data_IF_662537074430
#
_entry.id   IF_662537074430
#
_cell.length_a   1.000
_cell.length_b   1.000
_cell.length_c   1.000
_cell.angle_alpha   90.00
_cell.angle_beta   90.00
_cell.angle_gamma   90.00
#
_symmetry.space_group_name_H-M   'P 1'
#
loop_
_entity.id
_entity.type
_entity.pdbx_description
1 polymer ?
#
# COMPACT_ATOMS: atom_id res chain seq x y z
N UNK A 1 6.35 0.95 29.07
CA UNK A 1 5.33 0.72 29.93
C UNK A 1 4.63 -0.57 30.11
N UNK A 2 3.71 -0.74 29.04
CA UNK A 2 3.40 -2.31 29.03
C UNK A 2 3.93 -3.69 27.89
N UNK A 3 5.27 -2.85 27.80
CA UNK A 3 5.91 -4.17 27.35
C UNK A 3 6.69 -4.63 28.77
N UNK A 4 7.34 -6.51 28.62
CA UNK A 4 7.64 -7.17 29.64
C UNK A 4 6.99 -7.11 31.45
N UNK A 5 5.71 -6.97 31.30
CA UNK A 5 5.32 -6.93 32.56
C UNK A 5 5.43 -7.63 33.63
N UNK A 6 5.11 -7.71 34.59
CA UNK A 6 5.65 -9.24 35.69
C UNK A 6 4.08 -9.75 35.72
N UNK A 7 2.77 -9.15 35.54
CA UNK A 7 1.26 -9.89 35.49
C UNK A 7 0.94 -10.58 33.88
N UNK A 8 1.73 -10.51 33.22
CA UNK A 8 1.06 -10.84 31.64
C UNK A 8 2.19 -12.04 31.27
N UNK A 9 3.16 -12.59 31.59
CA UNK A 9 3.93 -13.09 30.73
C UNK A 9 3.11 -14.21 29.79
N UNK A 10 2.07 -14.57 29.42
CA UNK A 10 1.61 -15.48 28.97
C UNK A 10 1.23 -14.65 27.47
N UNK A 11 0.97 -13.36 27.18
CA UNK A 11 0.73 -12.66 26.41
C UNK A 11 1.52 -11.95 25.58
N UNK A 12 2.52 -13.12 24.81
CA UNK A 12 3.61 -13.38 24.09
C UNK A 12 3.75 -12.24 23.11
N UNK A 13 4.53 -11.68 22.48
CA UNK A 13 4.57 -11.10 21.24
C UNK A 13 5.02 -12.35 20.20
N UNK A 14 4.34 -12.29 18.93
CA UNK A 14 4.90 -13.08 17.78
C UNK A 14 6.21 -13.20 17.36
N UNK A 15 7.24 -14.00 17.62
CA UNK A 15 8.40 -14.08 16.76
C UNK A 15 9.19 -13.50 17.82
N UNK A 16 8.65 -12.69 18.78
CA UNK A 16 9.65 -11.88 20.10
C UNK A 16 9.41 -12.66 21.48
N UNK A 17 10.71 -12.96 21.89
CA UNK A 17 10.66 -13.31 23.14
C UNK A 17 10.58 -12.25 24.50
N UNK A 18 9.17 -11.53 24.07
CA UNK A 18 8.59 -10.68 24.68
C UNK A 18 6.92 -11.04 24.79
N UNK A 19 6.82 -9.97 26.21
CA UNK A 19 5.14 -10.08 25.90
C UNK A 19 4.83 -8.80 26.11
N UNK A 20 2.91 -8.40 26.36
CA UNK A 20 2.47 -7.33 26.55
C UNK A 20 1.25 -6.76 27.92
N UNK A 21 1.28 -6.41 28.42
CA UNK A 21 0.05 -6.14 29.18
C UNK A 21 -1.25 -6.52 28.90
N UNK A 22 -1.67 -6.99 29.54
CA UNK A 22 -3.41 -7.05 28.46
C UNK A 22 -3.91 -6.59 30.36
N UNK A 23 -3.71 -5.91 31.34
CA UNK A 23 -4.39 -5.54 32.36
C UNK A 23 -4.32 -4.53 32.95
N UNK A 24 -3.34 -3.12 32.13
CA UNK A 24 -2.82 -2.39 31.79
C UNK A 24 -2.68 -1.42 30.29
N UNK A 25 -3.81 0.03 30.48
CA UNK A 25 -3.27 0.14 29.12
C UNK A 25 -2.15 1.56 29.39
N UNK A 26 -1.20 1.17 28.20
CA UNK A 26 -0.25 2.52 28.33
C UNK A 26 -0.37 3.68 27.92
N UNK A 27 -0.06 5.04 28.16
CA UNK A 27 0.13 6.07 27.39
C UNK A 27 -0.13 6.35 26.17
N UNK A 28 0.58 5.67 25.04
CA UNK A 28 0.99 5.70 23.65
C UNK A 28 -0.57 5.44 23.37
N UNK A 29 -1.31 4.12 23.38
CA UNK A 29 -2.73 3.63 23.23
C UNK A 29 -3.75 4.60 23.89
N UNK A 30 -3.35 5.24 24.77
CA UNK A 30 -4.54 6.17 25.42
C UNK A 30 -4.72 7.11 24.22
N UNK A 31 -2.96 7.92 24.30
CA UNK A 31 -3.18 8.78 23.40
C UNK A 31 -3.70 8.86 22.25
N UNK A 32 -3.13 7.36 21.42
CA UNK A 32 -3.86 7.26 20.18
C UNK A 32 -5.30 6.88 19.29
N UNK A 33 -6.27 6.46 20.40
CA UNK A 33 -7.24 5.80 20.22
C UNK A 33 -8.25 6.81 20.14
N UNK A 34 -8.68 8.16 21.05
CA UNK A 34 -9.24 8.94 20.29
C UNK A 34 -9.13 9.97 19.26
N UNK A 35 -7.66 9.89 18.69
CA UNK A 35 -7.43 10.08 17.32
C UNK A 35 -7.77 9.38 16.44
N UNK A 36 -7.69 7.88 16.41
CA UNK A 36 -8.20 7.06 15.21
C UNK A 36 -10.18 7.17 15.59
N UNK A 37 -10.56 7.24 16.47
CA UNK A 37 -12.09 7.16 16.73
C UNK A 37 -12.45 8.50 15.95
N UNK A 38 -11.99 9.67 15.97
CA UNK A 38 -11.93 10.86 15.44
C UNK A 38 -11.80 10.62 14.19
N UNK A 39 -10.96 9.88 13.82
CA UNK A 39 -10.04 9.85 11.81
C UNK A 39 -11.50 8.89 11.52
N UNK A 40 -11.77 7.96 11.88
CA UNK A 40 -13.27 7.07 11.64
C UNK A 40 -14.57 7.78 11.43
N UNK A 41 -14.60 8.72 12.56
CA UNK A 41 -16.01 9.73 12.40
C UNK A 41 -15.81 10.38 11.12
N UNK A 42 -14.54 10.75 10.74
CA UNK A 42 -14.57 11.89 9.77
C UNK A 42 -14.66 11.35 8.53
N UNK A 43 -14.04 10.04 8.03
CA UNK A 43 -14.14 9.23 7.25
C UNK A 43 -15.46 8.99 7.02
N UNK A 44 -15.78 8.75 7.63
CA UNK A 44 -17.76 8.27 7.59
C UNK A 44 -18.83 9.93 7.36
N UNK A 45 -17.87 11.27 7.76
CA UNK A 45 -19.20 12.18 7.03
C UNK A 45 -18.37 12.84 5.87
N UNK A 46 -16.78 12.25 5.49
CA UNK A 46 -16.72 12.50 3.90
C UNK A 46 -17.20 11.54 3.07
N UNK A 47 -18.07 9.84 3.62
CA UNK A 47 -18.48 9.49 2.98
C UNK A 47 -20.17 9.85 2.66
N UNK A 48 -20.63 10.54 3.96
CA UNK A 48 -21.49 10.88 3.79
C UNK A 48 -22.51 12.19 3.42
N UNK A 49 -21.06 13.50 3.09
CA UNK A 49 -21.51 14.80 3.04
C UNK A 49 -21.67 14.95 1.48
N UNK A 50 -23.13 15.67 1.32
CA UNK A 50 -23.47 16.21 -0.32
C UNK A 50 -23.19 17.45 -0.26
N UNK A 51 -22.36 18.38 0.47
CA UNK A 51 -21.91 19.63 0.25
C UNK A 51 -20.24 19.26 0.23
N UNK A 52 -19.91 19.44 -1.16
CA UNK A 52 -18.59 19.34 -1.75
C UNK A 52 -17.07 19.92 -0.88
N UNK A 53 -17.58 21.20 -0.25
CA UNK A 53 -16.87 21.57 0.26
C UNK A 53 -16.41 21.59 1.95
N UNK A 54 -17.54 20.91 2.65
CA UNK A 54 -17.97 19.84 3.41
C UNK A 54 -17.01 18.48 3.77
N UNK A 55 -17.47 17.83 2.08
CA UNK A 55 -16.45 16.60 1.94
C UNK A 55 -15.23 17.13 1.57
N UNK A 56 -14.44 18.32 1.44
CA UNK A 56 -13.23 18.29 1.10
C UNK A 56 -12.83 19.10 2.64
N UNK A 57 -13.53 19.55 3.49
CA UNK A 57 -12.76 19.51 4.82
C UNK A 57 -12.28 18.78 5.81
N UNK A 58 -13.53 17.22 5.60
CA UNK A 58 -13.43 15.98 6.40
C UNK A 58 -11.92 15.74 5.55
N UNK A 59 -11.99 15.51 4.17
CA UNK A 59 -11.26 15.11 3.72
C UNK A 59 -10.00 15.31 4.36
N UNK A 60 -9.36 16.80 4.43
CA UNK A 60 -8.53 17.16 4.65
C UNK A 60 -7.87 17.15 5.92
N UNK A 61 -9.21 16.76 7.25
CA UNK A 61 -9.12 16.53 8.81
C UNK A 61 -8.46 15.29 8.95
N UNK A 62 -9.16 13.97 8.19
CA UNK A 62 -8.79 12.95 8.03
C UNK A 62 -7.31 12.42 7.81
N UNK A 63 -7.19 13.21 6.83
CA UNK A 63 -5.46 13.17 6.21
C UNK A 63 -4.34 13.25 7.46
N UNK A 64 -4.71 15.08 7.65
CA UNK A 64 -3.92 14.87 8.98
C UNK A 64 -3.93 14.03 9.87
N UNK A 65 -5.14 13.58 10.16
CA UNK A 65 -5.00 12.93 11.35
C UNK A 65 -4.58 11.62 10.62
N UNK A 66 -4.35 10.98 9.73
CA UNK A 66 -3.99 10.15 9.24
C UNK A 66 -2.38 10.29 9.52
N UNK A 67 -1.61 11.16 8.84
CA UNK A 67 -0.14 11.38 9.17
C UNK A 67 0.06 10.97 10.68
N UNK A 68 -0.42 12.16 11.27
CA UNK A 68 -0.01 11.86 12.92
C UNK A 68 0.14 10.43 13.38
N UNK A 69 -0.80 9.38 13.11
CA UNK A 69 -0.77 8.18 13.30
C UNK A 69 0.56 7.54 12.75
N UNK A 70 0.09 7.36 11.33
CA UNK A 70 1.98 7.28 10.95
C UNK A 70 3.02 7.59 11.27
N UNK A 71 3.29 8.75 11.79
CA UNK A 71 3.99 9.37 12.19
C UNK A 71 4.41 8.94 13.57
N UNK A 72 3.26 8.65 14.77
CA UNK A 72 3.24 7.79 15.90
C UNK A 72 4.18 6.62 15.93
N UNK A 73 3.49 5.77 14.75
CA UNK A 73 4.11 4.40 14.87
C UNK A 73 6.03 4.48 14.28
N UNK A 74 6.43 5.41 13.88
CA UNK A 74 7.77 5.89 13.31
C UNK A 74 8.19 6.47 14.65
N UNK A 75 7.63 7.53 15.34
CA UNK A 75 8.73 7.77 16.58
C UNK A 75 8.60 6.75 17.62
N UNK A 76 7.85 5.78 17.48
CA UNK A 76 8.05 4.66 18.53
C UNK A 76 9.64 4.08 18.25
N UNK A 77 9.99 3.84 17.26
CA UNK A 77 11.46 3.52 16.76
C UNK A 77 12.19 4.11 17.00
N UNK A 78 11.83 6.22 17.68
CA UNK A 78 13.04 7.41 17.19
C UNK A 78 13.71 7.14 18.50
N UNK A 79 15.29 6.85 18.36
CA UNK A 79 15.93 7.25 19.72
C UNK A 79 15.51 8.51 20.61
N UNK A 80 15.84 9.67 20.25
CA UNK A 80 15.19 10.57 20.57
C UNK A 80 14.11 11.03 21.32
N UNK A 81 12.88 10.16 21.22
CA UNK A 81 11.67 10.45 21.34
C UNK A 81 11.16 10.30 23.06
N UNK A 82 10.81 11.05 24.19
CA UNK A 82 10.77 10.75 24.98
C UNK A 82 9.62 9.57 25.31
N UNK A 83 8.94 9.56 24.52
CA UNK A 83 8.27 7.85 24.96
C UNK A 83 9.16 6.42 23.68
N UNK A 84 9.81 7.17 23.34
CA UNK A 84 10.28 6.05 21.79
C UNK A 84 10.99 4.54 22.38
N UNK A 85 10.25 3.86 22.17
CA UNK A 85 10.62 1.97 22.59
C UNK A 85 11.11 1.45 21.33
N UNK A 86 12.17 1.22 21.03
CA UNK A 86 12.69 0.16 19.84
C UNK A 86 11.49 -1.06 20.33
N UNK A 87 11.86 -2.02 20.90
CA UNK A 87 10.97 -3.00 21.47
C UNK A 87 9.98 -2.89 21.37
N UNK A 88 8.66 -1.49 21.60
CA UNK A 88 7.25 -1.46 21.33
C UNK A 88 7.03 -1.22 19.45
N UNK A 89 8.09 -0.62 18.99
CA UNK A 89 8.07 -0.55 17.99
C UNK A 89 8.44 -2.05 16.85
N UNK A 90 9.08 -2.98 17.12
CA UNK A 90 9.40 -4.36 16.94
C UNK A 90 8.17 -5.21 17.01
N UNK A 91 7.60 -4.78 18.23
CA UNK A 91 6.40 -5.46 18.98
C UNK A 91 5.04 -5.31 17.52
N UNK A 92 4.94 -4.23 17.38
CA UNK A 92 3.98 -3.53 16.57
C UNK A 92 4.36 -4.09 15.30
N UNK A 93 5.54 -3.86 14.41
CA UNK A 93 6.24 -4.49 13.27
C UNK A 93 5.22 -5.94 13.52
N UNK A 94 5.88 -6.94 14.73
CA UNK A 94 5.61 -8.72 14.98
C UNK A 94 4.02 -8.94 14.78
N UNK A 95 3.19 -8.03 15.23
CA UNK A 95 1.45 -8.05 15.19
C UNK A 95 1.43 -7.85 13.84
N UNK A 96 1.52 -6.40 13.58
CA UNK A 96 1.82 -5.99 11.89
C UNK A 96 1.75 -7.70 10.89
N UNK A 97 2.94 -8.27 11.12
CA UNK A 97 3.12 -9.49 10.08
C UNK A 97 1.86 -10.56 10.80
N UNK A 98 1.54 -10.82 11.93
CA UNK A 98 1.17 -11.66 12.09
C UNK A 98 -0.41 -11.67 11.19
N UNK A 99 -0.98 -10.33 11.78
CA UNK A 99 -2.18 -10.54 11.05
C UNK A 99 -2.35 -9.97 9.71
N UNK A 100 -1.08 -9.55 8.81
CA UNK A 100 -0.89 -9.57 7.08
C UNK A 100 -1.00 -11.59 7.07
N UNK A 101 -0.12 -12.20 7.88
CA UNK A 101 -0.25 -14.13 7.69
C UNK A 101 -1.57 -14.29 7.85
N UNK A 102 -2.37 -13.88 8.82
CA UNK A 102 -3.76 -14.02 9.05
C UNK A 102 -4.79 -14.12 8.47
N UNK A 103 -4.34 -12.61 7.29
CA UNK A 103 -5.13 -11.89 6.05
C UNK A 103 -5.12 -12.91 5.07
N UNK A 104 -3.66 -13.66 4.87
CA UNK A 104 -3.50 -14.70 3.38
C UNK A 104 -4.21 -15.70 3.95
N UNK A 105 -4.12 -16.05 4.96
CA UNK A 105 -4.35 -17.38 5.44
C UNK A 105 -6.02 -18.08 5.05
N UNK A 106 -6.92 -17.08 5.06
CA UNK A 106 -8.24 -16.82 5.04
C UNK A 106 -8.57 -16.52 4.16
N UNK A 107 -8.01 -15.51 3.05
CA UNK A 107 -7.85 -15.35 1.84
C UNK A 107 -7.47 -16.91 0.56
N UNK A 108 -6.45 -17.60 1.41
CA UNK A 108 -6.19 -19.02 0.61
C UNK A 108 -7.58 -19.50 0.97
N UNK A 109 -7.74 -19.99 2.13
CA UNK A 109 -9.04 -21.17 2.85
C UNK A 109 -10.21 -20.35 1.90
N UNK A 110 -10.42 -19.22 1.20
CA UNK A 110 -11.52 -18.52 0.40
C UNK A 110 -11.74 -19.11 -1.05
N UNK A 111 -10.31 -19.83 -0.88
CA UNK A 111 -10.36 -19.96 -2.38
C UNK A 111 -9.37 -19.06 -3.49
N UNK A 112 -8.81 -17.94 -2.67
CA UNK A 112 -7.89 -16.84 -3.66
C UNK A 112 -6.56 -17.20 -3.53
N UNK A 113 -6.00 -16.71 -4.90
CA UNK A 113 -4.61 -17.25 -4.43
C UNK A 113 -3.52 -15.96 -4.22
N UNK A 114 -3.09 -15.78 -3.08
CA UNK A 114 -1.86 -14.99 -3.11
C UNK A 114 -1.30 -14.18 -4.43
N UNK A 115 -0.92 -12.73 -4.37
CA UNK A 115 -0.18 -12.43 -5.34
C UNK A 115 1.18 -11.77 -4.97
N UNK A 116 0.62 -11.04 -4.25
CA UNK A 116 1.08 -9.69 -3.04
C UNK A 116 0.92 -9.40 -1.97
N UNK A 117 2.46 -9.58 -1.09
CA UNK A 117 1.93 -8.47 0.15
C UNK A 117 2.60 -7.90 0.47
N UNK A 118 2.31 -6.80 1.11
CA UNK A 118 3.26 -5.47 1.61
C UNK A 118 2.46 -4.68 2.77
N UNK A 119 3.21 -4.97 4.13
CA UNK A 119 2.88 -4.31 5.21
C UNK A 119 1.25 -4.29 5.91
N UNK A 120 0.53 -3.65 5.00
CA UNK A 120 -1.01 -3.71 5.38
C UNK A 120 -1.60 -3.96 4.08
N UNK A 121 -1.52 -4.71 3.50
CA UNK A 121 -1.88 -4.41 2.08
C UNK A 121 -1.82 -5.97 1.39
N UNK A 122 -2.49 -6.46 0.84
CA UNK A 122 -2.66 -7.46 0.06
C UNK A 122 -3.32 -7.47 -1.52
N UNK A 123 -2.69 -8.25 -2.02
CA UNK A 123 -3.22 -8.32 -3.43
C UNK A 123 -3.61 -9.27 -3.74
N UNK A 124 -4.59 -10.42 -4.18
CA UNK A 124 -5.55 -11.86 -4.25
C UNK A 124 -6.20 -11.89 -5.51
N UNK A 125 -5.90 -13.39 -6.05
CA UNK A 125 -6.54 -13.66 -7.34
C UNK A 125 -7.18 -14.87 -7.13
N UNK A 126 -8.67 -14.66 -8.10
CA UNK A 126 -9.66 -15.77 -7.85
C UNK A 126 -10.18 -15.30 -9.38
N UNK A 127 -10.11 -16.31 -10.22
CA UNK A 127 -10.69 -16.20 -11.76
C UNK A 127 -12.70 -15.92 -11.28
N UNK A 128 -13.18 -15.54 -12.51
CA UNK A 128 -14.51 -14.68 -12.14
C UNK A 128 -14.90 -14.12 -11.03
N UNK A 129 -13.82 -13.63 -10.18
CA UNK A 129 -14.43 -12.67 -8.87
C UNK A 129 -15.19 -11.75 -9.40
N UNK A 130 -16.12 -11.65 -8.54
CA UNK A 130 -16.88 -10.37 -8.81
C UNK A 130 -16.74 -9.43 -7.52
N UNK A 131 -17.38 -8.08 -7.16
CA UNK A 131 -16.95 -7.13 -6.23
C UNK A 131 -17.43 -7.54 -5.31
N UNK A 132 -18.85 -8.11 -5.15
CA UNK A 132 -19.27 -9.00 -3.57
C UNK A 132 -18.57 -9.23 -3.10
N UNK A 133 -17.72 -10.74 -3.48
CA UNK A 133 -17.43 -11.38 -3.31
C UNK A 133 -15.86 -11.47 -2.56
N UNK A 134 -15.20 -9.97 -3.32
CA UNK A 134 -14.02 -9.42 -2.64
C UNK A 134 -14.37 -8.57 -1.27
N UNK A 135 -15.66 -7.83 -1.41
CA UNK A 135 -16.59 -7.22 -0.55
C UNK A 135 -16.25 -8.01 0.99
N UNK A 136 -17.28 -9.35 0.30
CA UNK A 136 -17.49 -9.88 1.41
C UNK A 136 -16.01 -11.08 2.06
N UNK A 137 -14.75 -10.72 1.52
CA UNK A 137 -13.90 -11.04 1.68
C UNK A 137 -12.72 -10.35 2.91
N UNK A 138 -13.08 -8.86 1.92
CA UNK A 138 -12.23 -7.99 3.20
C UNK A 138 -13.20 -8.03 4.29
N UNK A 139 -14.68 -7.85 4.78
CA UNK A 139 -15.15 -8.32 5.89
C UNK A 139 -14.90 -9.45 6.59
N UNK A 140 -14.83 -10.50 6.48
CA UNK A 140 -14.91 -11.90 6.72
C UNK A 140 -12.96 -11.36 7.67
N UNK A 141 -12.14 -11.16 6.64
CA UNK A 141 -10.61 -11.20 7.44
C UNK A 141 -11.00 -9.68 8.39
N UNK A 142 -11.31 -8.76 8.01
CA UNK A 142 -11.67 -7.52 9.30
C UNK A 142 -12.15 -8.02 10.42
N UNK A 143 -13.41 -8.61 10.41
CA UNK A 143 -13.79 -9.25 11.87
C UNK A 143 -13.14 -10.37 12.01
N UNK A 144 -11.94 -11.14 11.38
CA UNK A 144 -11.72 -12.28 12.09
C UNK A 144 -10.09 -11.63 13.05
N UNK A 145 -9.36 -10.66 11.85
CA UNK A 145 -8.27 -9.61 12.51
C UNK A 145 -8.28 -8.18 13.51
N UNK A 146 -9.96 -8.27 13.43
CA UNK A 146 -10.06 -7.00 14.36
C UNK A 146 -10.32 -5.55 13.38
N UNK A 147 -9.88 -5.49 12.31
CA UNK A 147 -9.73 -4.49 11.96
C UNK A 147 -10.12 -4.19 10.45
N UNK A 148 -10.98 -3.12 9.59
CA UNK A 148 -11.88 -2.94 8.77
C UNK A 148 -10.71 -2.89 7.71
N UNK A 149 -10.54 -3.82 6.80
CA UNK A 149 -10.50 -3.63 5.33
C UNK A 149 -10.99 -3.21 4.26
N UNK A 150 -10.60 -2.21 3.44
CA UNK A 150 -10.80 -1.79 2.54
C UNK A 150 -9.76 -2.06 1.56
N UNK A 151 -11.88 -2.22 0.67
CA UNK A 151 -11.19 -2.84 -1.35
C UNK A 151 -10.84 -1.59 -1.62
N UNK A 152 -9.36 -1.55 -2.39
CA UNK A 152 -8.93 -0.59 -3.30
C UNK A 152 -10.01 -0.76 -4.51
N UNK A 153 -10.00 -1.69 -5.41
CA UNK A 153 -10.49 -1.64 -6.20
C UNK A 153 -9.99 -3.01 -7.10
N UNK A 154 -10.68 -3.50 -8.29
CA UNK A 154 -10.05 -4.92 -9.10
C UNK A 154 -9.55 -4.74 -10.37
N UNK A 155 -8.33 -5.12 -10.22
CA UNK A 155 -8.02 -5.00 -11.47
C UNK A 155 -8.16 -6.20 -12.75
N UNK A 156 -8.12 -5.49 -13.99
CA UNK A 156 -7.66 -6.21 -14.75
C UNK A 156 -6.79 -6.99 -15.13
N UNK A 157 -5.92 -6.61 -14.93
CA UNK A 157 -3.92 -6.88 -14.94
C UNK A 157 -3.57 -5.50 -13.97
N UNK A 158 -2.67 -6.98 -13.49
CA UNK A 158 -1.03 -6.21 -12.71
C UNK A 158 0.06 -6.83 -12.71
N UNK A 159 1.14 -5.94 -12.78
CA UNK A 159 2.17 -6.58 -12.90
C UNK A 159 3.09 -6.03 -11.84
N UNK A 160 4.06 -7.04 -11.21
CA UNK A 160 5.12 -6.88 -10.00
C UNK A 160 6.35 -6.96 -10.72
N UNK A 161 7.01 -5.69 -11.21
CA UNK A 161 8.25 -5.92 -12.07
C UNK A 161 9.26 -6.34 -11.21
N UNK A 162 10.43 -7.69 -11.54
CA UNK A 162 11.41 -8.27 -11.38
C UNK A 162 12.26 -7.41 -10.27
N UNK A 163 12.39 -8.02 -9.10
CA UNK A 163 14.38 -7.05 -8.86
C UNK A 163 15.42 -6.80 -9.20
N UNK A 164 16.36 -6.28 -9.65
CA UNK A 164 17.61 -6.36 -10.36
C UNK A 164 18.35 -7.26 -10.10
N UNK A 165 18.40 -7.43 -8.48
CA UNK A 165 19.20 -8.44 -7.79
C UNK A 165 18.66 -9.83 -7.76
N UNK A 166 17.47 -10.31 -7.85
CA UNK A 166 16.58 -11.63 -7.19
C UNK A 166 15.57 -11.87 -8.45
N UNK A 167 15.35 -11.71 -9.70
CA UNK A 167 14.55 -11.48 -11.47
C UNK A 167 13.31 -12.51 -10.86
N UNK A 168 13.51 -13.77 -9.89
CA UNK A 168 12.35 -14.18 -9.23
C UNK A 168 11.18 -13.55 -8.33
N UNK A 169 11.43 -12.34 -7.83
CA UNK A 169 10.67 -11.45 -6.83
C UNK A 169 10.69 -10.50 -7.24
N UNK A 170 9.63 -10.16 -6.94
CA UNK A 170 8.97 -8.66 -7.35
C UNK A 170 9.46 -8.19 -6.31
N UNK A 171 9.50 -6.43 -6.63
CA UNK A 171 10.40 -5.26 -5.66
C UNK A 171 9.12 -4.55 -4.77
N UNK A 172 8.75 -5.28 -3.27
CA UNK A 172 7.58 -4.74 -2.86
C UNK A 172 6.84 -3.32 -3.35
N UNK A 173 7.37 -2.47 -3.28
CA UNK A 173 6.85 -1.49 -3.64
C UNK A 173 6.90 -1.08 -4.81
N UNK A 174 6.99 -1.76 -5.99
CA UNK A 174 7.28 -1.49 -7.29
C UNK A 174 5.86 -2.28 -8.12
N UNK A 175 5.04 -1.65 -8.35
CA UNK A 175 3.81 -2.54 -9.39
C UNK A 175 3.29 -1.48 -10.20
N UNK A 176 2.68 -1.79 -11.54
CA UNK A 176 1.81 -1.23 -12.21
C UNK A 176 0.32 -2.16 -12.08
N UNK A 177 -0.65 -1.61 -12.27
CA UNK A 177 -1.91 -2.02 -12.23
C UNK A 177 -2.89 -1.20 -13.23
N UNK A 178 -3.79 -1.70 -13.60
CA UNK A 178 -4.87 -0.99 -14.26
C UNK A 178 -6.09 -1.67 -13.60
N UNK A 179 -7.04 -0.85 -12.91
CA UNK A 179 -8.59 -1.17 -12.46
C UNK A 179 -9.45 -1.62 -13.78
N UNK A 180 -10.14 -2.19 -13.08
CA UNK A 180 -11.70 -2.49 -14.40
C UNK A 180 -12.04 -1.21 -15.00
N UNK A 181 -12.01 -0.41 -14.03
CA UNK A 181 -12.73 1.40 -14.68
C UNK A 181 -11.70 1.81 -15.73
N UNK A 182 -10.51 1.05 -16.00
CA UNK A 182 -9.79 1.66 -16.14
C UNK A 182 -8.42 2.97 -15.67
N UNK A 183 -8.54 2.96 -14.43
CA UNK A 183 -7.80 3.77 -13.96
C UNK A 183 -6.43 2.87 -13.77
N UNK A 184 -5.36 3.78 -13.83
CA UNK A 184 -4.08 3.51 -14.31
C UNK A 184 -3.11 3.42 -12.19
N UNK A 185 -2.57 2.61 -12.02
CA UNK A 185 -2.08 2.63 -10.21
C UNK A 185 -0.78 2.79 -10.57
N UNK A 186 0.02 3.33 -10.25
CA UNK A 186 1.78 3.08 -10.63
C UNK A 186 2.81 3.32 -9.26
N UNK A 187 2.98 2.40 -8.52
CA UNK A 187 3.79 2.65 -7.78
C UNK A 187 5.40 2.37 -8.11
N UNK A 188 6.09 2.91 -7.17
CA UNK A 188 7.43 2.74 -6.93
C UNK A 188 8.26 2.66 -8.44
N UNK A 189 7.78 3.04 -9.49
CA UNK A 189 8.04 2.72 -11.20
C UNK A 189 9.03 3.96 -10.96
N UNK A 190 9.61 4.82 -12.05
CA UNK A 190 10.76 5.78 -12.66
C UNK A 190 9.74 7.33 -12.64
N UNK A 191 8.75 7.12 -13.28
CA UNK A 191 7.98 8.03 -13.64
C UNK A 191 7.18 8.54 -12.29
N UNK A 192 7.13 7.86 -11.12
CA UNK A 192 6.79 8.66 -9.57
C UNK A 192 7.88 8.63 -8.93
N UNK A 193 8.92 8.43 -9.34
CA UNK A 193 10.04 9.36 -8.52
C UNK A 193 10.81 10.20 -8.78
N UNK A 194 10.91 11.34 -8.15
CA UNK A 194 11.52 12.58 -8.23
C UNK A 194 13.48 13.00 -9.09
N UNK A 195 13.61 11.78 -8.59
CA UNK A 195 15.04 11.82 -8.88
C UNK A 195 15.41 11.03 -10.56
N UNK A 196 14.15 11.32 -10.98
CA UNK A 196 14.04 10.50 -12.41
C UNK A 196 13.26 11.71 -13.38
N UNK A 197 14.55 12.02 -14.48
CA UNK A 197 14.19 13.18 -15.12
C UNK A 197 13.09 13.11 -15.88
N UNK A 198 12.56 14.74 -16.45
CA UNK A 198 10.73 14.50 -16.51
C UNK A 198 10.79 13.65 -17.82
N UNK A 199 11.72 13.70 -18.92
CA UNK A 199 11.98 13.20 -19.85
C UNK A 199 11.77 11.48 -19.92
N UNK A 200 12.55 10.79 -18.81
CA UNK A 200 12.37 9.25 -18.96
C UNK A 200 11.25 9.19 -18.12
N UNK A 201 10.70 9.85 -17.05
CA UNK A 201 9.30 9.78 -16.75
C UNK A 201 8.21 9.81 -17.81
N UNK A 202 8.01 11.06 -18.30
CA UNK A 202 7.55 11.02 -19.63
C UNK A 202 7.16 9.32 -20.44
N UNK A 203 8.08 9.24 -21.10
CA UNK A 203 8.68 7.85 -21.74
C UNK A 203 8.33 6.88 -21.36
N UNK A 204 8.17 6.38 -20.21
CA UNK A 204 7.77 5.28 -19.38
C UNK A 204 6.63 5.41 -18.88
N UNK A 205 5.64 6.76 -18.59
CA UNK A 205 4.59 6.80 -18.98
C UNK A 205 3.50 6.99 -19.89
N UNK A 206 3.86 6.99 -21.20
CA UNK A 206 4.01 6.99 -22.52
C UNK A 206 3.53 5.61 -23.09
N UNK A 207 4.44 4.85 -22.70
CA UNK A 207 4.86 2.81 -22.84
C UNK A 207 3.48 2.57 -22.10
N UNK A 208 3.32 2.99 -20.69
CA UNK A 208 2.48 2.36 -19.67
C UNK A 208 0.84 2.72 -20.53
N UNK A 209 0.80 3.70 -20.58
CA UNK A 209 -0.26 4.12 -21.61
C UNK A 209 -1.13 3.30 -22.83
N UNK A 210 0.00 3.21 -23.43
CA UNK A 210 -0.28 1.58 -24.23
C UNK A 210 -0.66 0.81 -23.47
N UNK A 211 -0.07 0.04 -22.73
CA UNK A 211 0.08 -1.21 -22.14
C UNK A 211 -1.24 -1.30 -21.40
N UNK A 212 -2.00 0.08 -21.27
CA UNK A 212 -3.07 0.73 -20.64
C UNK A 212 -3.87 0.27 -21.10
N UNK A 213 -4.31 -0.15 -22.66
CA UNK A 213 -5.36 0.03 -23.68
C UNK A 213 -5.72 -1.40 -23.43
N UNK A 214 -4.96 -2.92 -22.89
CA UNK A 214 -4.80 -3.90 -22.73
C UNK A 214 -6.15 -4.31 -22.19
N UNK A 215 -6.89 -4.92 -21.93
CA UNK A 215 -8.24 -6.02 -20.83
C UNK A 215 -8.09 -7.13 -20.42
N UNK A 216 -7.05 -8.00 -20.96
CA UNK A 216 -6.44 -9.25 -21.09
C UNK A 216 -4.61 -9.52 -20.97
N UNK A 217 -4.55 -10.56 -20.29
CA UNK A 217 -3.03 -10.69 -20.48
C UNK A 217 -2.62 -11.28 -21.69
N UNK A 218 -3.41 -11.74 -22.93
CA UNK A 218 -3.15 -12.17 -24.31
C UNK A 218 -3.72 -10.68 -24.40
N UNK A 219 -4.15 -9.39 -24.83
CA UNK A 219 -3.93 -8.31 -25.23
C UNK A 219 -3.41 -7.67 -24.86
N UNK A 220 -2.32 -7.68 -23.35
CA UNK A 220 -1.52 -7.10 -23.41
C UNK A 220 -0.34 -7.03 -24.02
N UNK A 221 -0.19 -8.29 -24.49
CA UNK A 221 1.35 -9.03 -24.80
C UNK A 221 1.15 -8.73 -26.50
N UNK A 222 -0.06 -8.53 -27.41
CA UNK A 222 0.22 -7.95 -28.17
C UNK A 222 0.05 -6.18 -28.33
N UNK A 223 0.04 -5.36 -27.24
CA UNK A 223 0.91 -3.93 -27.35
C UNK A 223 1.82 -3.88 -26.74
N UNK A 224 2.68 -4.68 -26.56
CA UNK A 224 3.95 -4.90 -26.54
C UNK A 224 4.79 -4.58 -27.53
N UNK A 225 4.68 -5.16 -28.34
CA UNK A 225 5.54 -4.21 -29.80
C UNK A 225 5.00 -2.58 -29.77
N UNK A 226 4.00 -2.19 -29.94
CA UNK A 226 3.41 -0.78 -29.96
C UNK A 226 4.39 -0.03 -28.84
N UNK A 227 3.97 -0.43 -27.65
CA UNK A 227 4.99 0.20 -26.51
C UNK A 227 6.33 -0.33 -26.53
N UNK A 228 7.12 -1.06 -26.98
CA UNK A 228 8.52 -1.01 -27.39
C UNK A 228 8.78 0.12 -28.20
N UNK A 229 8.11 0.64 -29.57
CA UNK A 229 8.52 1.69 -30.35
C UNK A 229 7.82 2.37 -29.39
N UNK A 230 7.52 2.94 -28.70
CA UNK A 230 7.42 4.33 -28.05
C UNK A 230 8.56 4.85 -27.44
N UNK A 231 9.19 3.62 -26.99
CA UNK A 231 10.77 3.45 -25.97
C UNK A 231 11.42 3.83 -27.45
N UNK A 232 11.79 3.20 -28.53
CA UNK A 232 12.81 3.70 -29.30
C UNK A 232 12.78 4.70 -29.84
N UNK A 233 11.69 5.69 -29.84
CA UNK A 233 11.46 6.83 -30.49
C UNK A 233 11.95 7.55 -29.42
N UNK A 234 11.83 7.10 -28.44
CA UNK A 234 12.01 8.43 -27.04
C UNK A 234 13.55 8.04 -27.04
N UNK A 235 13.80 6.86 -26.75
CA UNK A 235 15.61 6.85 -27.20
C UNK A 235 16.22 7.25 -28.31
N UNK A 236 15.15 7.54 -29.62
CA UNK A 236 16.14 8.21 -30.45
C UNK A 236 16.67 9.68 -30.54
N UNK A 237 15.16 10.49 -30.34
CA UNK A 237 15.47 11.91 -29.96
C UNK A 237 16.28 11.91 -28.91
N UNK A 238 17.06 10.85 -27.94
CA UNK A 238 17.74 11.47 -26.92
C UNK A 238 19.24 11.48 -27.45
N UNK A 239 19.18 10.31 -28.04
CA UNK A 239 20.24 9.97 -29.37
C UNK A 239 20.80 11.24 -30.02
N UNK A 240 20.04 11.87 -31.15
CA UNK A 240 19.96 12.56 -31.57
C UNK A 240 19.89 14.05 -31.21
N UNK A 241 19.97 14.22 -29.84
CA UNK A 241 20.15 15.32 -29.31
C UNK A 241 18.94 16.50 -29.30
N UNK A 242 17.82 15.91 -29.25
CA UNK A 242 16.67 16.41 -29.67
C UNK A 242 15.93 16.99 -28.33
N UNK A 243 16.21 16.62 -27.31
CA UNK A 243 15.92 16.69 -25.72
C UNK A 243 16.16 17.23 -25.22
N UNK A 244 15.30 18.65 -24.89
CA UNK A 244 15.83 19.28 -24.09
C UNK A 244 16.90 19.11 -22.77
N UNK A 245 17.80 20.33 -22.63
CA UNK A 245 18.38 19.66 -21.77
C UNK A 245 18.06 19.73 -20.16
N UNK A 246 16.79 20.70 -20.26
CA UNK A 246 15.58 20.73 -18.91
C UNK A 246 15.19 19.76 -18.29
N UNK A 247 14.47 18.80 -19.63
CA UNK A 247 13.83 17.94 -18.89
C UNK A 247 14.98 16.41 -19.36
N UNK A 248 16.60 16.56 -18.94
CA UNK A 248 17.37 15.67 -18.77
C UNK A 248 17.60 16.04 -17.31
N UNK A 249 17.40 16.77 -16.67
CA UNK A 249 17.68 17.41 -14.98
C UNK A 249 17.56 16.15 -14.31
N UNK A 250 17.93 15.74 -13.10
CA UNK A 250 17.76 15.47 -11.96
C UNK A 250 17.69 16.29 -10.79
N UNK A 251 16.76 16.29 -10.36
CA UNK A 251 16.12 16.87 -9.25
C UNK A 251 16.11 16.42 -8.05
#
# INVERSE_FOLDING_TARGET
ETLDCPCCPDHRVPELGRHTCRRRRGLVPQVLEPILAKRARLKRLKRTATDAQARQTYDRRQNALKWILVTSFGYLGYKNFVFGRIEAHEAVTAYSRELLLQAKELAETAGFRLVHAIVDSIWVHKPHVGEREVADLADAIGRAIGIPLAVEGLYRWLIFPPSRTHPRLGVPNRFVGVFRNGTMKVRGLECRRHDTPPFVAQAQQAVLQVLAKARTPPELARHVPEALDVLKTSARQLWEGRVPLHDLAIT
#
